data_IF_726613444314
#
_entry.id   IF_726613444314
#
_cell.length_a   1.000
_cell.length_b   1.000
_cell.length_c   1.000
_cell.angle_alpha   90.00
_cell.angle_beta   90.00
_cell.angle_gamma   90.00
#
_symmetry.space_group_name_H-M   'P 1'
#
loop_
_entity.id
_entity.type
_entity.pdbx_description
1 polymer ?
#
# COMPACT_ATOMS: atom_id res chain seq x y z
N UNK A 1 -7.85 19.85 4.16
CA UNK A 1 -7.22 19.54 2.57
C UNK A 1 -7.33 17.88 2.19
N UNK A 2 -8.07 17.65 1.40
CA UNK A 2 -8.11 16.17 0.79
C UNK A 2 -6.89 15.82 -0.44
N UNK A 3 -6.38 15.32 -0.31
CA UNK A 3 -5.46 14.25 -1.38
C UNK A 3 -5.89 13.08 -1.91
N UNK A 4 -7.04 13.54 -2.81
CA UNK A 4 -7.79 12.09 -3.76
C UNK A 4 -6.90 11.90 -4.49
N UNK A 5 -6.87 10.32 -4.44
CA UNK A 5 -5.84 9.63 -5.77
C UNK A 5 -6.78 8.78 -5.97
N UNK A 6 -7.56 8.47 -7.58
CA UNK A 6 -8.05 7.73 -8.29
C UNK A 6 -7.43 6.75 -8.42
N UNK A 7 -8.14 5.37 -8.60
CA UNK A 7 -7.35 4.15 -9.07
C UNK A 7 -6.20 3.74 -8.21
N UNK A 8 -5.80 3.82 -7.50
CA UNK A 8 -4.14 3.56 -6.87
C UNK A 8 -4.25 2.09 -6.76
N UNK A 9 -3.03 1.80 -7.56
CA UNK A 9 -2.64 0.51 -7.53
C UNK A 9 -1.18 0.65 -8.13
N UNK A 10 0.02 -0.67 -7.81
CA UNK A 10 1.26 -0.99 -7.99
C UNK A 10 1.35 -1.85 -8.51
N UNK A 11 2.32 -1.89 -9.82
CA UNK A 11 2.77 -2.80 -10.93
C UNK A 11 4.14 -3.41 -9.73
N UNK A 12 3.97 -4.59 -10.88
CA UNK A 12 5.61 -5.85 -10.29
C UNK A 12 7.00 -4.97 -9.87
N UNK A 13 7.44 -3.81 -10.51
CA UNK A 13 8.21 -3.64 -10.46
C UNK A 13 8.76 -2.12 -10.00
N UNK A 14 7.66 -1.68 -9.66
CA UNK A 14 7.24 -0.57 -8.98
C UNK A 14 7.31 -0.47 -7.14
N UNK A 15 8.47 0.01 -7.46
CA UNK A 15 8.79 0.73 -6.04
C UNK A 15 8.53 1.88 -4.91
N UNK A 16 7.75 2.76 -5.52
CA UNK A 16 7.21 4.04 -5.74
C UNK A 16 5.99 3.67 -4.00
N UNK A 17 5.55 2.21 -4.04
CA UNK A 17 4.34 2.02 -3.02
C UNK A 17 5.46 2.09 -1.09
N UNK A 18 7.19 2.25 -1.41
CA UNK A 18 7.60 2.38 -0.19
C UNK A 18 7.70 3.75 0.31
N UNK A 19 7.66 4.58 -0.88
CA UNK A 19 8.17 5.94 -0.91
C UNK A 19 6.45 6.77 -0.24
N UNK A 20 5.20 5.60 -0.74
CA UNK A 20 3.94 6.14 0.06
C UNK A 20 3.60 5.92 1.56
N UNK A 21 4.15 4.70 1.86
CA UNK A 21 3.86 4.33 3.06
C UNK A 21 5.30 5.01 4.01
N UNK A 22 6.18 5.53 3.53
CA UNK A 22 6.95 6.40 4.66
C UNK A 22 6.01 7.87 4.33
N UNK A 23 5.71 8.30 3.57
CA UNK A 23 4.93 9.09 3.90
C UNK A 23 3.67 9.13 5.06
N UNK A 24 2.84 8.44 4.62
CA UNK A 24 1.87 8.32 5.70
C UNK A 24 2.20 8.14 7.06
N UNK A 25 3.44 6.88 6.84
CA UNK A 25 4.26 6.79 8.48
C UNK A 25 4.60 8.15 8.99
N UNK A 26 5.53 8.82 8.06
CA UNK A 26 5.43 10.04 8.39
C UNK A 26 6.97 9.82 8.93
N UNK A 27 8.36 9.01 7.85
CA UNK A 27 9.10 8.95 8.05
C UNK A 27 10.08 9.38 7.69
N UNK A 28 10.04 10.91 6.16
CA UNK A 28 10.80 11.64 6.10
C UNK A 28 10.70 12.92 6.23
N UNK A 29 8.98 13.10 6.08
CA UNK A 29 8.22 14.31 6.36
C UNK A 29 6.92 14.01 6.56
N UNK A 30 6.35 14.35 8.09
CA UNK A 30 4.93 14.12 8.63
C UNK A 30 4.05 14.12 7.61
N UNK A 31 2.77 13.25 7.14
CA UNK A 31 1.42 14.45 6.77
C UNK A 31 1.15 14.96 7.42
N UNK A 32 0.67 16.66 6.74
CA UNK A 32 0.61 17.49 7.39
C UNK A 32 -1.05 17.54 8.30
N UNK A 33 -0.77 18.09 9.35
CA UNK A 33 -2.51 17.66 10.26
C UNK A 33 -3.52 17.85 9.78
N UNK A 34 -3.37 19.15 8.49
CA UNK A 34 -4.82 19.51 7.96
C UNK A 34 -5.20 18.61 6.42
N UNK A 35 -4.04 17.63 6.47
CA UNK A 35 -4.02 16.67 5.09
C UNK A 35 -4.70 15.72 5.00
N UNK A 36 -5.89 14.96 4.67
CA UNK A 36 -6.24 13.68 4.73
C UNK A 36 -6.20 12.89 3.10
N UNK A 37 -5.05 12.00 3.18
CA UNK A 37 -5.22 10.90 2.08
C UNK A 37 -6.48 10.24 1.39
N UNK A 38 -6.91 10.26 0.66
CA UNK A 38 -8.31 9.17 -0.38
C UNK A 38 -7.95 8.42 -1.29
N UNK A 39 -8.20 7.36 -1.25
CA UNK A 39 -7.90 6.92 -2.17
C UNK A 39 -8.55 5.59 -2.81
N UNK A 40 -9.20 5.36 -3.75
CA UNK A 40 -9.94 4.19 -4.46
C UNK A 40 -8.97 3.44 -5.04
N UNK A 41 -9.45 2.36 -4.59
CA UNK A 41 -8.29 1.18 -6.12
C UNK A 41 -9.46 0.11 -6.46
N UNK A 42 -9.57 -0.44 -7.49
CA UNK A 42 -10.38 -1.45 -8.42
C UNK A 42 -9.35 -2.75 -8.29
N UNK A 43 -8.36 -2.90 -7.44
CA UNK A 43 -7.76 -4.06 -7.31
C UNK A 43 -7.76 -4.40 -5.74
N UNK A 44 -7.99 -5.47 -5.80
CA UNK A 44 -8.50 -5.91 -4.10
C UNK A 44 -7.31 -5.87 -3.18
N UNK A 45 -6.29 -5.94 -3.72
CA UNK A 45 -4.59 -6.09 -2.69
C UNK A 45 -3.94 -4.57 -3.83
N UNK A 46 -3.75 -3.86 -3.42
CA UNK A 46 -2.80 -2.71 -3.74
C UNK A 46 -1.58 -2.50 -4.41
N UNK A 47 -1.18 -4.25 -3.93
CA UNK A 47 0.05 -5.13 -4.08
C UNK A 47 -0.33 -6.30 -5.42
N UNK A 48 0.36 -6.65 -6.18
CA UNK A 48 0.12 -7.57 -7.01
C UNK A 48 0.39 -8.94 -6.14
N UNK A 49 -0.26 -9.95 -6.35
CA UNK A 49 -0.34 -11.02 -5.68
C UNK A 49 1.37 -12.10 -6.22
N UNK A 50 1.67 -11.72 -7.55
CA UNK A 50 2.78 -12.79 -7.92
C UNK A 50 3.81 -11.83 -7.51
N UNK A 51 4.01 -10.58 -6.87
CA UNK A 51 5.04 -10.37 -6.40
C UNK A 51 4.98 -10.32 -4.45
N UNK A 52 3.98 -10.82 -4.04
CA UNK A 52 4.10 -11.37 -2.88
C UNK A 52 4.24 -12.45 -2.82
N UNK A 53 3.61 -13.56 -3.58
CA UNK A 53 4.58 -14.97 -3.98
C UNK A 53 6.04 -15.16 -4.52
N UNK A 54 6.03 -14.32 -5.30
CA UNK A 54 7.62 -14.59 -5.25
C UNK A 54 8.68 -14.23 -4.45
N UNK A 55 8.56 -13.25 -3.20
CA UNK A 55 9.30 -13.02 -2.23
C UNK A 55 8.89 -13.86 -1.29
N UNK A 56 7.81 -14.47 -1.28
CA UNK A 56 7.76 -15.60 -0.04
C UNK A 56 8.85 -16.76 -0.44
N UNK A 57 9.07 -16.80 -2.05
CA UNK A 57 9.73 -18.36 -2.16
C UNK A 57 11.35 -17.86 -2.50
N UNK A 58 11.39 -16.62 -2.08
CA UNK A 58 13.19 -16.08 -2.16
C UNK A 58 13.61 -15.24 -0.99
N UNK A 59 13.10 -14.77 0.30
CA UNK A 59 13.21 -14.44 1.04
C UNK A 59 13.94 -15.11 2.15
N UNK A 60 14.67 -14.96 2.61
CA UNK A 60 15.14 -15.32 4.08
C UNK A 60 14.28 -15.59 4.90
N UNK A 61 13.26 -14.69 4.86
CA UNK A 61 12.46 -14.33 6.31
C UNK A 61 10.68 -14.37 5.63
N UNK A 62 10.13 -15.20 5.16
CA UNK A 62 9.02 -14.92 3.85
C UNK A 62 7.74 -14.41 4.31
N UNK A 63 7.66 -14.43 5.99
CA UNK A 63 6.87 -13.83 6.73
C UNK A 63 6.25 -12.81 6.71
N UNK A 64 7.78 -11.65 7.05
CA UNK A 64 8.17 -10.57 7.37
C UNK A 64 8.10 -9.76 5.69
N UNK A 65 8.93 -9.85 4.58
CA UNK A 65 8.65 -9.59 3.17
C UNK A 65 7.12 -9.85 2.70
N UNK A 66 6.28 -10.58 3.20
CA UNK A 66 4.56 -10.32 3.05
C UNK A 66 3.99 -9.54 3.93
N UNK A 67 4.37 -9.33 5.24
CA UNK A 67 3.82 -8.02 6.22
C UNK A 67 4.14 -6.64 5.45
N UNK A 68 5.25 -7.06 5.27
CA UNK A 68 6.27 -5.65 4.80
C UNK A 68 5.20 -4.97 3.44
N UNK A 69 4.85 -6.04 2.39
CA UNK A 69 3.77 -5.42 1.41
C UNK A 69 2.13 -5.04 2.07
N UNK A 70 1.72 -6.00 3.05
CA UNK A 70 0.59 -5.81 3.40
C UNK A 70 -0.04 -4.39 3.85
N UNK A 71 0.80 -4.17 5.37
CA UNK A 71 1.46 -3.16 5.91
C UNK A 71 1.18 -1.63 5.35
N UNK A 72 1.32 -1.91 4.19
CA UNK A 72 0.91 -0.48 3.46
C UNK A 72 -0.90 -0.25 3.22
N UNK A 73 -1.44 -1.31 2.71
CA UNK A 73 -2.80 -1.60 2.83
C UNK A 73 -3.59 -1.46 4.30
N UNK A 74 -2.53 -1.65 5.50
CA UNK A 74 -2.94 -1.50 6.46
C UNK A 74 -3.22 0.39 6.76
N UNK A 75 -2.40 1.19 6.55
CA UNK A 75 -2.39 2.55 6.35
C UNK A 75 -4.16 3.00 5.99
N UNK A 76 -4.97 2.14 5.09
CA UNK A 76 -6.42 2.49 4.56
C UNK A 76 -7.18 1.89 5.73
N UNK A 77 -7.54 3.04 6.86
CA UNK A 77 -8.55 2.34 7.61
C UNK A 77 -9.81 1.92 7.30
N UNK A 78 -10.43 2.26 6.29
CA UNK A 78 -11.53 2.00 5.55
C UNK A 78 -11.31 1.72 4.68
N UNK A 79 -11.48 0.11 4.04
CA UNK A 79 -11.92 -0.55 3.14
C UNK A 79 -13.06 -0.66 2.47
N UNK A 80 -13.63 -0.10 1.35
CA UNK A 80 -15.12 -0.07 1.08
C UNK A 80 -15.26 -1.65 -0.01
N UNK A 81 -14.96 -2.69 0.40
CA UNK A 81 -15.30 -3.64 -0.65
C UNK A 81 -17.14 -3.68 -1.24
N UNK A 82 -17.08 -4.11 -2.75
CA UNK A 82 -18.06 -3.91 -3.16
C UNK A 82 -18.35 -5.39 -3.46
N UNK A 83 -19.50 -6.21 -2.72
CA UNK A 83 -19.63 -7.91 -3.37
C UNK A 83 -20.94 -7.77 -4.43
N UNK A 84 -21.21 -8.24 -4.93
CA UNK A 84 -22.72 -8.70 -5.52
C UNK A 84 -23.47 -9.47 -5.23
#
# INVERSE_FOLDING_TARGET
>A
FILFCDDLSFDHDDTSYKSLKAALEGGVEGRPANVIFYATSNRRHLLPRDMIDNERSTAINPSEAVEEKVSLSDRFGLWLGFHK
#
